data_IF_014620044222
#
_entry.id   IF_014620044222
#
_cell.length_a   1.000
_cell.length_b   1.000
_cell.length_c   1.000
_cell.angle_alpha   90.00
_cell.angle_beta   90.00
_cell.angle_gamma   90.00
#
_symmetry.space_group_name_H-M   'P 1'
#
loop_
_entity.id
_entity.type
_entity.pdbx_description
1 polymer ?
#
# COMPACT_ATOMS: atom_id res chain seq x y z
N UNK A 1 -1.57 -18.16 -15.72
CA UNK A 1 -0.58 -17.27 -14.64
C UNK A 1 -0.34 -15.79 -14.73
N UNK A 2 -0.69 -15.38 -16.47
CA UNK A 2 -0.70 -14.09 -16.91
C UNK A 2 -1.91 -13.83 -16.06
N UNK A 3 -3.18 -13.73 -16.83
CA UNK A 3 -4.15 -12.96 -15.95
C UNK A 3 -4.19 -12.89 -14.95
N UNK A 4 -3.94 -13.73 -13.80
CA UNK A 4 -3.80 -13.34 -12.53
C UNK A 4 -2.71 -12.24 -11.79
N UNK A 5 -1.69 -12.10 -12.78
CA UNK A 5 -0.52 -11.30 -12.55
C UNK A 5 -0.95 -10.05 -13.05
N UNK A 6 -1.53 -9.98 -13.99
CA UNK A 6 -2.09 -8.62 -14.70
C UNK A 6 -3.51 -7.95 -13.98
N UNK A 7 -3.60 -8.43 -13.36
CA UNK A 7 -5.05 -8.33 -12.37
C UNK A 7 -4.34 -7.89 -11.07
N UNK A 8 -3.28 -8.24 -10.53
CA UNK A 8 -2.98 -7.47 -9.49
C UNK A 8 -2.17 -6.35 -9.64
N UNK A 9 -1.51 -6.29 -11.35
CA UNK A 9 -0.57 -5.37 -11.28
C UNK A 9 -1.39 -4.09 -11.68
N UNK A 10 -2.55 -4.47 -11.98
CA UNK A 10 -3.11 -3.33 -12.42
C UNK A 10 -4.11 -2.44 -11.44
N UNK A 11 -4.12 -3.70 -10.91
CA UNK A 11 -5.03 -3.36 -9.28
C UNK A 11 -4.28 -2.59 -8.53
N UNK A 12 -3.11 -2.93 -8.57
CA UNK A 12 -2.03 -1.90 -7.42
C UNK A 12 -1.85 -0.68 -8.02
N UNK A 13 -1.72 -0.56 -9.67
CA UNK A 13 -1.79 0.66 -10.12
C UNK A 13 -2.89 1.84 -9.77
N UNK A 14 -4.29 1.19 -9.71
CA UNK A 14 -5.52 1.84 -9.10
C UNK A 14 -5.23 2.33 -8.10
N UNK A 15 -4.80 1.14 -6.85
CA UNK A 15 -4.53 2.15 -5.62
C UNK A 15 -3.59 2.63 -5.54
N UNK A 16 -2.27 2.60 -6.12
CA UNK A 16 -1.34 3.49 -6.24
C UNK A 16 -2.03 4.82 -6.55
N UNK A 17 -2.59 4.90 -7.63
CA UNK A 17 -3.54 6.20 -8.26
C UNK A 17 -4.44 6.79 -7.22
N UNK A 18 -5.33 5.69 -6.76
CA UNK A 18 -6.02 6.40 -5.85
C UNK A 18 -5.77 7.48 -4.50
N UNK A 19 -4.12 6.68 -3.74
CA UNK A 19 -3.99 6.71 -2.71
C UNK A 19 -3.37 8.06 -3.05
N UNK A 20 -2.39 8.82 -4.18
CA UNK A 20 -2.15 9.77 -4.58
C UNK A 20 -3.37 10.98 -5.15
N UNK A 21 -4.10 11.14 -5.53
CA UNK A 21 -5.82 11.68 -5.96
C UNK A 21 -6.04 12.17 -3.83
N UNK A 22 -5.66 11.33 -3.14
CA UNK A 22 -6.46 11.49 -1.70
C UNK A 22 -5.12 12.16 -0.90
N UNK A 23 -4.22 11.76 -1.11
CA UNK A 23 -2.94 12.66 -0.30
C UNK A 23 -2.90 13.95 -1.04
N UNK A 24 -3.22 13.98 -2.39
CA UNK A 24 -3.05 15.34 -3.06
C UNK A 24 -4.20 16.35 -2.64
N UNK A 25 -5.31 15.73 -2.22
CA UNK A 25 -6.53 16.88 -1.69
C UNK A 25 -6.43 16.44 -0.26
N UNK A 26 -5.78 16.03 0.33
CA UNK A 26 -5.67 15.68 1.84
C UNK A 26 -4.84 17.13 2.34
N UNK A 27 -3.57 16.99 1.67
CA UNK A 27 -2.44 18.10 1.49
C UNK A 27 -2.81 19.16 1.11
N UNK A 28 -3.68 19.59 0.25
CA UNK A 28 -4.28 20.85 -0.35
C UNK A 28 -5.28 21.02 1.31
N UNK A 29 -5.89 20.74 1.66
CA UNK A 29 -6.84 21.01 2.65
C UNK A 29 -5.83 21.42 3.63
N UNK A 30 -4.79 20.71 4.21
CA UNK A 30 -3.70 21.57 5.53
C UNK A 30 -2.84 22.25 4.89
N UNK A 31 -2.51 23.02 4.00
CA UNK A 31 -1.82 24.05 3.12
C UNK A 31 -0.52 23.18 3.48
N UNK A 32 -0.18 21.69 3.24
CA UNK A 32 0.76 21.32 3.09
C UNK A 32 2.07 21.76 1.48
N UNK A 33 2.69 22.66 2.08
CA UNK A 33 3.75 22.65 0.70
C UNK A 33 4.26 22.15 -0.33
N UNK A 34 4.04 22.24 -1.63
CA UNK A 34 4.35 20.20 -2.84
C UNK A 34 3.11 19.88 -2.40
N UNK A 35 2.14 20.00 -2.18
CA UNK A 35 1.20 18.72 -1.96
C UNK A 35 1.33 18.01 -3.68
N UNK A 36 1.40 18.43 -4.05
CA UNK A 36 1.17 17.64 -6.11
C UNK A 36 2.71 17.16 -5.54
N UNK A 37 3.69 16.96 -5.53
CA UNK A 37 5.32 16.34 -5.53
C UNK A 37 5.16 15.52 -4.17
N UNK A 38 4.34 15.68 -3.58
CA UNK A 38 4.53 14.02 -2.25
C UNK A 38 3.49 13.31 -2.65
N UNK A 39 2.19 14.14 -3.25
CA UNK A 39 1.37 12.38 -4.53
C UNK A 39 2.03 12.00 -4.83
N UNK A 40 2.72 12.68 -5.95
CA UNK A 40 3.25 11.89 -7.05
C UNK A 40 4.65 10.96 -6.08
N UNK A 41 5.06 11.36 -5.16
CA UNK A 41 6.29 10.33 -4.72
C UNK A 41 5.20 9.45 -4.01
N UNK A 42 3.95 9.62 -3.38
CA UNK A 42 3.10 8.45 -2.81
C UNK A 42 2.57 7.79 -4.09
N UNK A 43 2.45 8.40 -5.16
CA UNK A 43 2.22 7.65 -6.48
C UNK A 43 3.23 6.26 -6.26
N UNK A 44 4.41 6.99 -6.97
CA UNK A 44 5.61 5.80 -7.24
C UNK A 44 5.79 5.20 -5.72
N UNK A 45 5.52 5.24 -5.23
CA UNK A 45 6.11 4.11 -3.76
C UNK A 45 4.59 3.71 -3.32
N UNK A 46 3.53 4.05 -3.84
CA UNK A 46 2.04 2.99 -4.00
C UNK A 46 2.53 2.09 -4.26
N UNK A 47 3.26 1.78 -5.15
CA UNK A 47 3.54 0.34 -5.88
C UNK A 47 4.03 -0.35 -4.88
N UNK A 48 4.77 -0.03 -3.68
CA UNK A 48 5.16 -1.05 -2.67
C UNK A 48 4.52 -1.45 -2.02
N UNK A 49 4.07 -2.75 -1.60
CA UNK A 49 2.55 -2.81 -0.67
C UNK A 49 3.01 -2.38 0.70
N UNK A 50 1.71 -2.11 1.26
CA UNK A 50 2.09 -1.82 2.61
C UNK A 50 2.70 -0.52 2.99
N UNK A 51 4.58 -0.47 3.04
CA UNK A 51 5.11 -0.15 3.71
C UNK A 51 5.41 1.11 2.65
N UNK A 52 5.26 1.59 1.67
CA UNK A 52 5.52 2.71 0.47
C UNK A 52 4.54 3.90 0.73
N UNK A 53 3.21 4.05 1.78
CA UNK A 53 2.75 4.88 2.13
C UNK A 53 3.37 5.88 3.10
N UNK A 54 3.83 5.15 3.82
CA UNK A 54 5.04 5.05 5.12
C UNK A 54 6.01 6.09 4.89
N UNK A 55 6.38 5.30 3.91
CA UNK A 55 8.42 5.59 3.41
C UNK A 55 7.50 7.45 2.73
N UNK A 56 6.51 7.39 1.94
CA UNK A 56 5.95 9.01 1.44
C UNK A 56 6.11 10.15 2.19
N UNK A 57 5.62 9.20 3.64
CA UNK A 57 5.07 10.69 4.68
C UNK A 57 6.58 10.83 5.37
N UNK A 58 7.36 10.35 5.29
CA UNK A 58 8.61 10.89 6.00
C UNK A 58 8.96 12.37 5.93
N UNK A 59 9.59 12.35 4.25
CA UNK A 59 9.93 13.89 4.43
C UNK A 59 8.26 14.89 4.48
N UNK A 60 7.36 14.64 4.23
CA UNK A 60 6.09 15.68 4.80
C UNK A 60 6.15 15.60 6.06
N UNK A 61 6.65 14.66 7.02
CA UNK A 61 6.51 14.44 8.33
C UNK A 61 7.38 15.98 9.06
N UNK A 62 8.74 15.70 8.35
CA UNK A 62 9.73 16.51 8.92
C UNK A 62 8.93 17.91 8.65
N UNK A 63 8.99 18.22 7.32
CA UNK A 63 8.02 19.45 6.68
C UNK A 63 7.25 19.58 8.02
N UNK A 64 6.35 19.18 8.16
CA UNK A 64 5.67 19.30 9.21
C UNK A 64 5.91 19.96 10.34
N UNK A 65 6.90 19.52 11.33
CA UNK A 65 7.29 19.34 12.37
C UNK A 65 7.85 20.74 12.44
N UNK A 66 8.49 21.22 11.45
CA UNK A 66 9.52 22.69 11.08
C UNK A 66 8.41 23.42 10.69
N UNK A 67 6.37 23.58 10.80
CA UNK A 67 5.79 24.40 10.68
C UNK A 67 4.83 24.21 12.16
N UNK A 68 5.43 23.71 13.00
CA UNK A 68 4.75 23.54 14.58
C UNK A 68 3.79 22.52 14.65
N UNK A 69 2.96 22.30 15.88
CA UNK A 69 2.27 21.27 16.26
C UNK A 69 0.95 21.27 15.52
N UNK A 70 0.05 22.45 15.72
CA UNK A 70 -1.03 22.33 14.40
C UNK A 70 -0.64 21.31 13.24
N UNK A 71 0.34 22.22 12.35
CA UNK A 71 0.72 21.11 11.16
C UNK A 71 0.83 19.78 11.73
N UNK A 72 1.45 19.35 12.28
CA UNK A 72 1.79 17.82 13.22
C UNK A 72 0.53 16.73 12.76
N UNK A 73 -0.48 17.52 13.38
CA UNK A 73 -2.28 17.51 14.42
C UNK A 73 -2.75 17.04 12.82
N UNK A 74 -2.68 18.52 11.92
CA UNK A 74 -3.73 18.21 10.74
C UNK A 74 -2.59 17.31 9.46
N UNK A 75 -1.89 16.66 9.63
CA UNK A 75 -0.80 15.74 8.71
C UNK A 75 -2.06 14.54 9.42
N UNK A 76 -1.34 14.33 11.00
CA UNK A 76 -2.18 13.14 11.21
C UNK A 76 -3.26 12.83 11.27
N UNK A 77 -4.13 13.65 10.82
CA UNK A 77 -5.70 13.23 10.46
C UNK A 77 -5.72 12.88 9.24
N UNK A 78 -5.21 13.63 8.32
CA UNK A 78 -5.14 12.92 6.81
C UNK A 78 -4.72 11.55 6.58
N UNK A 79 -3.13 11.22 7.57
CA UNK A 79 -2.55 10.00 7.32
C UNK A 79 -3.87 9.29 7.85
N UNK A 80 -4.29 9.46 9.28
CA UNK A 80 -5.20 8.19 9.20
C UNK A 80 -6.79 7.85 8.79
N UNK A 81 -7.11 9.22 8.26
CA UNK A 81 -8.08 9.24 7.59
C UNK A 81 -7.96 8.50 5.58
N UNK A 82 -6.72 8.63 5.42
CA UNK A 82 -6.18 7.70 3.90
C UNK A 82 -6.04 6.33 4.45
N UNK A 83 -5.53 6.20 4.58
CA UNK A 83 -5.10 4.77 5.30
C UNK A 83 -6.42 3.85 5.87
N UNK A 84 -7.23 4.77 6.92
CA UNK A 84 -8.46 4.19 6.83
C UNK A 84 -9.44 4.11 5.90
N UNK A 85 -8.98 4.91 4.89
CA UNK A 85 -9.73 4.60 3.30
C UNK A 85 -9.21 3.73 2.74
N UNK A 86 -8.07 3.89 2.53
CA UNK A 86 -7.14 2.80 1.96
C UNK A 86 -7.72 1.13 2.51
N UNK A 87 -7.54 1.34 3.38
CA UNK A 87 -7.92 -0.25 4.02
C UNK A 87 -9.49 -1.09 3.76
N UNK A 88 -10.07 -0.12 3.79
CA UNK A 88 -11.42 -0.16 4.24
C UNK A 88 -12.92 -0.20 2.89
N UNK A 89 -12.40 0.72 2.19
CA UNK A 89 -12.74 1.05 0.77
C UNK A 89 -11.77 0.49 -0.59
N UNK A 90 -11.01 1.12 -0.38
CA UNK A 90 -10.18 1.21 -1.89
C UNK A 90 -9.42 -0.42 -2.19
N UNK A 91 -9.04 -1.28 -1.04
CA UNK A 91 -8.12 -1.92 -1.72
C UNK A 91 -9.25 -3.01 -1.80
N UNK A 92 -10.38 -3.28 -0.57
CA UNK A 92 -11.79 -4.00 -1.04
C UNK A 92 -12.32 -3.50 -2.40
N UNK A 93 -12.60 -2.17 -2.55
CA UNK A 93 -13.11 -2.40 -4.65
C UNK A 93 -12.34 -2.81 -5.04
N UNK A 94 -11.03 -2.28 -4.91
CA UNK A 94 -10.03 -2.92 -6.42
C UNK A 94 -9.88 -4.06 -6.47
N UNK A 95 -9.08 -4.50 -4.95
CA UNK A 95 -8.50 -6.15 -5.30
C UNK A 95 -9.13 -7.08 -4.86
N UNK A 96 -10.46 -6.86 -5.11
CA UNK A 96 -11.80 -7.48 -4.23
C UNK A 96 -11.81 -9.09 -3.88
N UNK A 97 -10.83 -9.65 -4.82
CA UNK A 97 -10.51 -11.10 -4.37
C UNK A 97 -9.27 -11.78 -3.70
N UNK A 98 -8.48 -10.99 -3.51
CA UNK A 98 -7.03 -11.20 -3.06
C UNK A 98 -6.77 -11.70 -1.92
N UNK A 99 -6.55 -12.96 -1.14
CA UNK A 99 -6.58 -13.65 -0.15
C UNK A 99 -6.23 -13.13 1.14
N UNK A 100 -7.40 -13.32 1.90
CA UNK A 100 -6.84 -12.69 3.54
C UNK A 100 -5.75 -12.96 3.93
N UNK A 101 -4.55 -11.89 3.46
CA UNK A 101 -3.22 -12.08 4.13
C UNK A 101 -3.54 -11.44 5.22
N UNK A 102 -2.58 -11.88 6.55
CA UNK A 102 -2.88 -11.34 7.23
C UNK A 102 -1.48 -9.98 7.92
N UNK A 103 -2.06 -8.67 7.70
CA UNK A 103 -0.65 -7.78 7.56
C UNK A 103 0.24 -8.27 7.95
N UNK A 104 0.59 -8.71 9.37
CA UNK A 104 2.05 -9.05 9.70
C UNK A 104 2.46 -9.93 8.71
N UNK A 105 1.95 -10.86 7.78
CA UNK A 105 2.71 -11.36 7.35
C UNK A 105 2.95 -10.69 5.72
N UNK A 106 2.51 -10.02 5.25
CA UNK A 106 2.86 -8.76 4.45
C UNK A 106 3.88 -7.67 4.62
N UNK A 107 4.04 -7.46 5.97
CA UNK A 107 4.94 -6.60 6.63
C UNK A 107 6.54 -7.40 6.49
N UNK A 108 6.41 -8.84 7.06
CA UNK A 108 7.29 -9.28 7.18
C UNK A 108 7.92 -9.96 5.48
N UNK A 109 7.15 -10.46 5.07
CA UNK A 109 7.47 -10.61 3.35
C UNK A 109 8.15 -9.57 2.24
N UNK A 110 7.72 -8.18 2.77
CA UNK A 110 8.25 -6.48 2.33
C UNK A 110 9.35 -6.95 3.19
N UNK A 111 9.44 -6.77 4.25
CA UNK A 111 10.73 -6.46 4.88
C UNK A 111 12.07 -7.15 4.40
N UNK A 112 11.45 -8.76 4.31
CA UNK A 112 12.38 -9.56 3.79
C UNK A 112 13.35 -9.58 2.43
N UNK A 113 12.06 -8.99 1.91
CA UNK A 113 12.28 -8.96 -0.12
C UNK A 113 12.70 -7.77 -0.38
N UNK A 114 12.82 -6.60 0.40
CA UNK A 114 13.51 -5.19 0.47
C UNK A 114 14.67 -5.63 0.87
N UNK A 115 15.02 -6.36 2.03
CA UNK A 115 16.53 -6.31 1.93
C UNK A 115 17.68 -7.13 1.03
N UNK A 116 16.75 -7.88 0.43
CA UNK A 116 17.65 -8.95 -0.82
C UNK A 116 17.48 -8.14 -1.98
N UNK A 117 16.29 -7.96 -2.40
CA UNK A 117 16.10 -7.16 -3.87
C UNK A 117 15.25 -5.68 -4.01
N UNK A 118 15.24 -5.12 -3.17
CA UNK A 118 15.00 -3.61 -2.70
C UNK A 118 13.28 -3.64 -3.39
N UNK A 119 13.03 -2.62 -3.84
CA UNK A 119 11.48 -2.19 -3.91
C UNK A 119 10.45 -2.67 -5.00
N UNK A 120 11.55 -3.58 -5.73
CA UNK A 120 10.90 -4.66 -7.16
C UNK A 120 11.14 -6.12 -6.52
N UNK A 121 11.83 -6.33 -5.81
CA UNK A 121 11.40 -7.65 -4.69
C UNK A 121 10.59 -7.46 -3.85
N UNK A 122 9.93 -6.66 -3.37
CA UNK A 122 8.92 -6.12 -2.47
C UNK A 122 7.56 -6.10 -3.73
N UNK A 123 7.50 -5.85 -4.62
CA UNK A 123 6.33 -5.64 -5.58
C UNK A 123 6.03 -7.15 -5.57
N UNK A 124 6.98 -8.04 -6.09
CA UNK A 124 6.74 -9.43 -6.80
C UNK A 124 6.36 -10.36 -5.33
N UNK A 125 7.53 -10.12 -3.97
CA UNK A 125 6.98 -11.64 -3.03
C UNK A 125 5.30 -11.15 -2.73
N UNK A 126 4.55 -10.03 -2.92
CA UNK A 126 3.09 -10.27 -2.16
C UNK A 126 2.25 -11.19 -3.34
N UNK A 127 2.07 -11.02 -4.20
CA UNK A 127 1.51 -11.45 -5.32
C UNK A 127 2.44 -13.33 -5.15
N UNK A 128 3.51 -13.41 -5.26
CA UNK A 128 4.16 -15.04 -5.30
C UNK A 128 3.44 -15.57 -3.82
N UNK A 129 3.86 -15.18 -2.51
CA UNK A 129 2.73 -15.35 -1.64
C UNK A 129 1.99 -15.90 -1.80
N UNK A 130 0.80 -14.79 -2.16
CA UNK A 130 -0.58 -15.21 -2.71
C UNK A 130 -1.22 -16.15 -3.31
N UNK A 131 -0.18 -16.43 -4.75
CA UNK A 131 -0.20 -17.90 -5.30
C UNK A 131 0.22 -19.12 -4.50
N UNK A 132 1.27 -19.21 -3.62
CA UNK A 132 1.88 -20.04 -3.25
C UNK A 132 0.81 -20.74 -1.65
N UNK A 133 0.10 -19.48 -1.11
CA UNK A 133 -0.89 -19.98 -0.32
C UNK A 133 -2.29 -20.26 -0.81
N UNK A 134 -2.72 -20.10 -2.06
CA UNK A 134 -3.69 -20.81 -2.71
C UNK A 134 -3.59 -22.37 -3.65
N UNK A 135 -2.07 -22.58 -3.32
CA UNK A 135 -2.30 -23.62 -4.02
C UNK A 135 -1.74 -24.57 -2.47
N UNK A 136 -1.42 -24.05 -1.67
CA UNK A 136 -1.23 -24.84 -0.60
C UNK A 136 -2.56 -25.07 0.48
N UNK A 137 -3.61 -24.10 -0.03
CA UNK A 137 -5.04 -24.19 0.64
C UNK A 137 -5.49 -25.16 -0.42
N UNK A 138 -5.59 -25.29 -1.82
CA UNK A 138 -6.15 -25.87 -2.43
C UNK A 138 -5.57 -27.22 -2.30
N UNK A 139 -4.38 -27.84 -2.51
CA UNK A 139 -3.86 -29.33 -1.94
C UNK A 139 -4.80 -29.38 -0.35
N UNK A 140 -4.55 -28.70 0.88
CA UNK A 140 -4.85 -29.40 1.95
C UNK A 140 -6.80 -29.72 1.81
N UNK A 141 -7.23 -29.19 1.40
CA UNK A 141 -8.27 -29.13 1.34
C UNK A 141 -9.02 -30.34 0.59
N UNK A 142 -8.22 -30.56 -0.68
CA UNK A 142 -7.99 -31.76 -1.77
C UNK A 142 -8.24 -32.82 -1.41
N UNK A 143 -7.16 -33.08 0.37
CA UNK A 143 -6.73 -33.89 0.90
C UNK A 143 -7.90 -34.45 1.73
N UNK A 144 -8.33 -33.35 2.29
CA UNK A 144 -9.58 -33.63 3.51
C UNK A 144 -11.28 -33.99 3.31
N UNK A 145 -11.22 -33.76 1.63
CA UNK A 145 -12.68 -34.25 1.11
C UNK A 145 -12.18 -35.71 0.40
N UNK A 146 -10.91 -36.70 0.42
CA UNK A 146 -10.96 -37.59 0.28
C UNK A 146 -10.78 -38.71 1.41
#
# INVERSE_FOLDING_TARGET
MDKALNAYVTGQLMVALSLAIMIYIGYKIIGMPNALIWALFTFILGFIPFIGFFISMIIPSIIAVSKGIYMIIKLSIVFITVQTLKGRVVVPLIMSSTLKIHPLTDIFLVVTAVSYGGPMAAFIIVPLYAMVKVIVLSLYKYKIIR
#
